data_IF_784772033609
#
_entry.id   IF_784772033609
#
_cell.length_a   1.000
_cell.length_b   1.000
_cell.length_c   1.000
_cell.angle_alpha   90.00
_cell.angle_beta   90.00
_cell.angle_gamma   90.00
#
_symmetry.space_group_name_H-M   'P 1'
#
loop_
_entity.id
_entity.type
_entity.pdbx_description
1 polymer ?
#
# COMPACT_ATOMS: atom_id res chain seq x y z
N UNK A 1 9.62 0.29 27.40
CA UNK A 1 10.53 -0.48 27.17
C UNK A 1 9.89 0.25 25.10
N UNK A 2 10.80 1.16 24.86
CA UNK A 2 10.57 1.68 23.36
C UNK A 2 10.99 0.83 22.36
N UNK A 3 10.48 0.33 21.71
CA UNK A 3 11.20 -0.66 20.43
C UNK A 3 12.04 0.61 19.51
N UNK A 4 13.40 0.41 19.28
CA UNK A 4 13.82 0.79 18.68
C UNK A 4 13.54 1.16 17.14
N UNK A 5 13.20 2.50 16.74
CA UNK A 5 12.78 3.48 15.48
C UNK A 5 13.73 3.04 14.28
N UNK A 6 12.80 1.97 13.71
CA UNK A 6 13.70 1.67 12.62
C UNK A 6 13.90 2.21 11.56
N UNK A 7 13.46 3.34 11.36
CA UNK A 7 13.26 4.74 10.83
C UNK A 7 13.95 6.10 10.88
N UNK A 8 14.91 5.85 12.23
CA UNK A 8 15.87 6.77 12.32
C UNK A 8 16.99 6.61 11.51
N UNK A 9 17.63 5.86 10.77
CA UNK A 9 18.19 5.63 9.54
C UNK A 9 18.13 6.69 8.77
N UNK A 10 17.17 6.01 8.33
CA UNK A 10 16.40 6.70 7.14
C UNK A 10 15.98 8.45 7.19
N UNK A 11 15.15 8.81 8.44
CA UNK A 11 15.41 10.29 9.34
C UNK A 11 16.66 11.30 8.56
N UNK A 12 17.62 10.29 9.28
CA UNK A 12 18.85 11.16 9.16
C UNK A 12 19.34 10.75 8.03
N UNK A 13 19.37 10.05 7.03
CA UNK A 13 19.63 10.24 5.37
C UNK A 13 18.96 11.09 4.95
N UNK A 14 17.84 11.46 5.05
CA UNK A 14 16.47 12.52 4.38
C UNK A 14 17.28 13.74 4.87
N UNK A 15 17.64 14.00 6.11
CA UNK A 15 17.91 15.26 6.62
C UNK A 15 19.36 15.29 6.14
N UNK A 16 20.47 14.46 5.43
CA UNK A 16 21.72 15.03 5.02
C UNK A 16 21.91 14.74 3.59
N UNK A 17 20.60 14.34 2.94
CA UNK A 17 20.44 14.95 1.60
C UNK A 17 19.60 16.51 1.48
N UNK A 18 18.59 16.80 2.66
CA UNK A 18 17.73 18.42 2.16
C UNK A 18 18.79 19.15 2.70
N UNK A 19 20.39 19.12 3.80
CA UNK A 19 20.68 19.86 3.93
C UNK A 19 21.56 20.31 2.84
N UNK A 20 22.75 18.80 1.88
CA UNK A 20 23.18 19.30 0.63
C UNK A 20 22.26 20.13 -0.38
N UNK A 21 21.30 19.50 -0.60
CA UNK A 21 20.64 19.82 -1.29
C UNK A 21 20.14 21.36 -1.32
N UNK A 22 20.09 21.99 -0.18
CA UNK A 22 19.72 23.58 0.27
C UNK A 22 21.33 24.17 0.31
N UNK A 23 22.27 23.44 0.58
CA UNK A 23 23.45 24.24 0.86
C UNK A 23 23.83 24.46 -1.00
N UNK A 24 23.76 23.47 -1.72
CA UNK A 24 24.08 23.86 -2.87
C UNK A 24 23.06 24.96 -3.61
N UNK A 25 21.95 24.45 -3.32
CA UNK A 25 21.17 25.72 -3.83
C UNK A 25 21.21 27.68 -3.69
N UNK A 26 21.68 27.59 -1.92
CA UNK A 26 22.47 28.50 -0.97
C UNK A 26 24.19 29.01 -1.86
N UNK A 27 24.42 27.70 -2.10
CA UNK A 27 25.58 28.10 -3.38
C UNK A 27 25.82 28.81 -4.42
N UNK A 28 24.65 28.14 -5.46
CA UNK A 28 24.24 28.56 -6.41
C UNK A 28 23.69 30.34 -6.15
N UNK A 29 23.11 30.80 -5.35
CA UNK A 29 22.40 32.27 -5.25
C UNK A 29 23.45 32.97 -4.28
N UNK A 30 24.40 32.37 -3.74
CA UNK A 30 25.53 33.45 -3.20
C UNK A 30 26.72 33.38 -4.80
N UNK A 31 26.94 32.15 -5.45
CA UNK A 31 27.64 32.74 -6.97
C UNK A 31 26.81 33.34 -7.77
N UNK A 32 26.04 33.89 -8.21
CA UNK A 32 25.10 34.51 -8.64
C UNK A 32 25.32 36.01 -8.41
N UNK A 33 25.11 36.47 -6.94
CA UNK A 33 25.18 37.54 -5.98
C UNK A 33 26.85 37.92 -6.24
N UNK A 34 27.78 36.96 -5.92
CA UNK A 34 29.49 37.22 -6.03
C UNK A 34 29.62 37.21 -7.20
N UNK A 35 28.71 36.92 -8.84
CA UNK A 35 29.22 36.85 -9.78
C UNK A 35 29.04 38.58 -10.51
N UNK A 36 27.93 39.42 -9.26
CA UNK A 36 27.79 40.78 -9.86
C UNK A 36 28.40 41.67 -9.23
N UNK A 37 29.61 41.30 -8.44
CA UNK A 37 30.26 42.25 -7.89
C UNK A 37 31.64 42.12 -8.91
N UNK A 38 31.91 41.17 -9.86
CA UNK A 38 33.08 41.24 -10.43
C UNK A 38 32.99 41.71 -11.86
N UNK A 39 33.80 42.50 -12.37
CA UNK A 39 34.07 43.41 -14.02
C UNK A 39 33.75 42.15 -14.71
N UNK A 40 32.95 42.81 -15.61
CA UNK A 40 32.44 42.22 -17.05
C UNK A 40 33.22 41.72 -17.72
N UNK A 41 33.27 40.50 -18.05
CA UNK A 41 33.98 39.98 -19.27
C UNK A 41 33.47 38.08 -19.45
N UNK A 42 33.93 37.38 -20.48
CA UNK A 42 33.59 36.08 -21.08
C UNK A 42 33.21 35.26 -19.73
N UNK A 43 34.11 34.84 -18.96
CA UNK A 43 34.51 34.42 -17.90
C UNK A 43 33.34 34.29 -16.60
N UNK A 44 33.68 35.80 -16.12
CA UNK A 44 31.87 36.16 -15.19
C UNK A 44 30.68 36.03 -15.87
N UNK A 45 30.53 36.06 -16.90
CA UNK A 45 28.91 35.88 -17.46
C UNK A 45 28.84 34.42 -17.58
N UNK A 46 29.63 33.90 -18.12
CA UNK A 46 29.61 32.28 -18.05
C UNK A 46 29.26 31.70 -16.50
N UNK A 47 30.24 32.26 -15.69
CA UNK A 47 29.81 31.72 -14.35
C UNK A 47 28.40 32.45 -13.80
N UNK A 48 28.19 33.51 -14.19
CA UNK A 48 26.57 34.56 -14.25
C UNK A 48 25.59 33.46 -14.42
N UNK A 49 25.51 32.92 -16.02
CA UNK A 49 24.66 32.03 -16.34
C UNK A 49 24.63 30.62 -15.90
N UNK A 50 25.54 29.98 -15.29
CA UNK A 50 25.34 28.75 -14.93
C UNK A 50 25.06 28.99 -13.70
N UNK A 51 25.51 30.09 -13.10
CA UNK A 51 24.75 30.06 -11.48
C UNK A 51 23.23 30.37 -11.32
N UNK A 52 22.70 31.28 -12.21
CA UNK A 52 21.50 31.94 -12.40
C UNK A 52 20.57 30.13 -12.95
N UNK A 53 21.15 29.90 -13.93
CA UNK A 53 20.64 28.76 -14.35
C UNK A 53 20.37 27.55 -13.25
N UNK A 54 21.08 26.97 -12.46
CA UNK A 54 21.72 26.35 -11.29
C UNK A 54 20.59 26.76 -10.20
N UNK A 55 20.67 28.25 -10.03
CA UNK A 55 19.35 28.73 -9.03
C UNK A 55 18.06 28.32 -9.29
N UNK A 56 17.25 28.89 -10.55
CA UNK A 56 16.19 28.24 -11.03
C UNK A 56 15.34 27.32 -11.16
N UNK A 57 16.72 26.63 -11.94
CA UNK A 57 16.28 25.11 -11.94
C UNK A 57 16.21 24.35 -10.72
N UNK A 58 17.00 24.86 -9.48
CA UNK A 58 16.86 24.37 -8.26
C UNK A 58 15.68 24.77 -7.51
N UNK A 59 15.07 26.07 -8.08
CA UNK A 59 13.86 26.01 -6.96
C UNK A 59 12.33 25.46 -8.15
N UNK A 60 12.52 25.08 -9.37
CA UNK A 60 11.31 24.71 -10.28
C UNK A 60 11.46 23.45 -9.77
N UNK A 61 12.54 22.48 -9.41
CA UNK A 61 12.42 21.22 -9.15
C UNK A 61 11.66 21.17 -7.55
N UNK A 62 12.13 22.38 -6.69
CA UNK A 62 11.34 22.56 -4.88
C UNK A 62 10.15 22.68 -5.52
N UNK A 63 9.69 23.54 -6.35
CA UNK A 63 8.04 23.90 -7.22
C UNK A 63 7.36 22.63 -7.61
N UNK A 64 8.23 22.16 -8.22
CA UNK A 64 7.37 20.79 -8.84
C UNK A 64 7.38 19.59 -7.84
N UNK A 65 8.23 19.18 -6.92
CA UNK A 65 8.05 18.34 -5.90
C UNK A 65 6.74 19.13 -4.73
N UNK A 66 7.25 20.12 -4.48
CA UNK A 66 5.84 20.87 -3.36
C UNK A 66 4.46 21.27 -4.51
N UNK A 67 4.27 21.19 -5.73
CA UNK A 67 3.12 21.21 -6.43
C UNK A 67 2.75 19.55 -6.65
N UNK A 68 3.12 18.77 -6.54
CA UNK A 68 2.53 17.10 -6.64
C UNK A 68 2.25 17.00 -5.71
N UNK A 69 2.35 17.21 -4.35
CA UNK A 69 1.98 17.14 -3.08
C UNK A 69 1.12 17.74 -2.39
N UNK A 70 1.53 18.86 -2.70
CA UNK A 70 0.94 20.30 -2.02
C UNK A 70 0.72 21.34 -2.59
N UNK A 71 0.02 22.47 -2.07
CA UNK A 71 0.23 23.77 -2.58
C UNK A 71 1.35 24.53 -2.39
N UNK A 72 2.19 25.05 -3.21
CA UNK A 72 3.15 25.65 -2.81
C UNK A 72 2.99 27.23 -2.21
N UNK A 73 4.21 27.83 -1.20
CA UNK A 73 3.53 29.01 -0.29
C UNK A 73 1.76 28.99 -0.24
N UNK A 74 1.15 27.73 -0.08
CA UNK A 74 -0.17 27.73 0.51
C UNK A 74 -1.13 28.94 -0.05
N UNK A 75 -0.74 29.12 -1.40
CA UNK A 75 -2.08 29.91 -2.40
C UNK A 75 -2.47 28.99 -3.20
N UNK A 76 -3.52 29.45 -3.44
CA UNK A 76 -4.84 28.11 -4.17
C UNK A 76 -4.67 28.20 -5.58
N UNK A 77 -3.26 28.45 -6.28
CA UNK A 77 -3.27 28.09 -7.77
C UNK A 77 -3.78 26.60 -8.11
N UNK A 78 -4.72 26.93 -9.13
CA UNK A 78 -5.39 25.83 -10.10
C UNK A 78 -4.51 24.84 -10.50
N UNK A 79 -4.55 23.71 -10.90
CA UNK A 79 -3.35 22.64 -11.56
C UNK A 79 -2.19 22.29 -10.14
N UNK A 80 -2.29 22.61 -9.07
CA UNK A 80 -1.35 22.07 -8.36
C UNK A 80 -2.40 21.15 -7.41
N UNK A 81 -1.23 20.61 -6.05
CA UNK A 81 -1.72 19.67 -5.38
C UNK A 81 -2.11 18.15 -6.06
N UNK A 82 -1.44 17.66 -7.18
CA UNK A 82 -1.85 16.93 -8.46
C UNK A 82 -2.08 15.52 -8.05
N UNK A 83 -1.53 15.04 -6.75
CA UNK A 83 -1.12 13.68 -6.33
C UNK A 83 -2.94 13.75 -5.13
N UNK A 84 -3.24 14.79 -4.15
CA UNK A 84 -4.01 14.98 -3.50
C UNK A 84 -5.37 14.82 -4.18
N UNK A 85 -5.46 16.19 -5.76
CA UNK A 85 -6.66 15.83 -6.30
C UNK A 85 -6.91 14.66 -7.16
N UNK A 86 -6.07 13.74 -7.53
CA UNK A 86 -6.42 12.49 -8.22
C UNK A 86 -5.95 11.22 -7.07
N UNK A 87 -6.34 11.17 -6.20
CA UNK A 87 -5.80 10.13 -4.99
C UNK A 87 -6.91 9.27 -5.52
N UNK A 88 -8.26 9.23 -5.82
CA UNK A 88 -9.14 8.11 -6.29
C UNK A 88 -8.87 7.23 -6.99
N UNK A 89 -8.75 8.36 -8.51
CA UNK A 89 -8.03 7.48 -9.91
C UNK A 89 -6.85 6.98 -9.41
N UNK A 90 -6.09 7.35 -8.86
CA UNK A 90 -4.29 6.77 -8.54
C UNK A 90 -4.20 5.37 -7.63
N UNK A 91 -5.77 5.46 -6.92
CA UNK A 91 -5.82 4.06 -5.74
C UNK A 91 -6.60 3.20 -6.51
N UNK A 92 -7.93 3.37 -7.68
CA UNK A 92 -8.13 2.83 -8.35
C UNK A 92 -7.26 1.64 -9.66
N UNK A 93 -5.92 2.90 -9.93
CA UNK A 93 -5.08 2.05 -10.52
C UNK A 93 -3.96 1.43 -9.92
N UNK A 94 -3.88 1.39 -8.77
CA UNK A 94 -2.65 0.56 -7.75
C UNK A 94 -3.28 -0.36 -7.00
N UNK A 95 -4.57 -0.31 -7.12
CA UNK A 95 -5.89 -1.66 -6.70
C UNK A 95 -5.40 -2.80 -7.91
N UNK A 96 -5.75 -2.39 -9.20
CA UNK A 96 -5.58 -2.82 -10.22
C UNK A 96 -4.45 -3.55 -10.64
N UNK A 97 -3.46 -2.84 -10.02
CA UNK A 97 -1.79 -3.34 -10.45
C UNK A 97 -1.54 -4.25 -9.46
N UNK A 98 -1.51 -4.11 -8.01
CA UNK A 98 -1.48 -5.14 -7.09
C UNK A 98 -2.30 -6.50 -7.12
N UNK A 99 -3.57 -6.07 -7.57
CA UNK A 99 -4.22 -7.64 -7.96
C UNK A 99 -3.94 -8.34 -8.88
N UNK A 100 -3.31 -7.82 -9.97
CA UNK A 100 -2.91 -8.51 -11.34
C UNK A 100 -1.06 -9.00 -11.44
N UNK A 101 -0.49 -7.75 -10.39
CA UNK A 101 1.07 -8.40 -10.64
C UNK A 101 1.33 -8.82 -9.34
N UNK A 102 1.04 -8.51 -8.08
CA UNK A 102 1.67 -9.10 -6.80
C UNK A 102 0.85 -10.16 -5.93
N UNK A 103 -0.37 -10.04 -6.05
CA UNK A 103 -1.19 -10.82 -5.56
C UNK A 103 -1.66 -11.64 -6.62
N UNK A 104 -0.62 -12.45 -7.38
CA UNK A 104 -1.29 -13.58 -8.22
C UNK A 104 -1.29 -14.70 -7.54
N UNK A 105 -2.25 -15.58 -8.20
CA UNK A 105 -2.68 -16.93 -7.80
C UNK A 105 -1.61 -18.04 -7.24
N UNK A 106 -0.26 -18.04 -7.86
CA UNK A 106 0.29 -18.78 -7.70
C UNK A 106 1.31 -18.30 -6.49
N UNK A 107 0.99 -16.95 -6.07
CA UNK A 107 1.60 -16.28 -5.02
C UNK A 107 0.92 -16.10 -3.65
N UNK A 108 -0.39 -16.19 -4.24
CA UNK A 108 -1.28 -16.75 -2.83
C UNK A 108 -1.62 -18.07 -2.50
N UNK A 109 -1.26 -18.94 -3.10
CA UNK A 109 -0.84 -20.79 -3.44
C UNK A 109 0.36 -20.80 -2.41
N UNK A 110 1.16 -20.17 -2.67
CA UNK A 110 2.82 -20.17 -1.72
C UNK A 110 2.80 -19.53 -0.23
N UNK A 111 1.80 -17.91 -0.24
CA UNK A 111 1.69 -18.28 0.89
C UNK A 111 0.76 -19.02 1.53
N UNK A 112 -0.38 -19.33 1.09
CA UNK A 112 -1.40 -20.56 1.65
C UNK A 112 -1.05 -21.74 2.52
N UNK A 113 0.08 -22.31 1.34
CA UNK A 113 1.07 -23.16 1.75
C UNK A 113 1.82 -23.21 2.94
N UNK A 114 2.44 -21.80 2.92
CA UNK A 114 2.81 -21.77 4.48
C UNK A 114 2.12 -21.49 5.95
N UNK A 115 0.73 -20.93 5.58
CA UNK A 115 0.02 -21.45 6.66
C UNK A 115 -0.41 -22.52 7.42
N UNK A 116 0.25 -22.72 8.64
CA UNK A 116 -0.22 -23.97 8.90
C UNK A 116 -1.90 -24.34 9.32
N UNK A 117 -2.54 -24.46 8.81
CA UNK A 117 -4.36 -23.87 9.58
C UNK A 117 -4.23 -25.02 10.28
N UNK A 118 -3.76 -26.43 10.12
CA UNK A 118 -3.62 -27.31 10.79
C UNK A 118 -3.55 -27.21 12.33
N UNK A 119 -2.60 -26.38 12.47
CA UNK A 119 -1.80 -25.77 13.62
C UNK A 119 -2.39 -25.02 14.35
N UNK A 120 -3.28 -24.22 13.74
CA UNK A 120 -4.55 -23.11 13.86
C UNK A 120 -5.52 -23.41 14.53
N UNK A 121 -6.14 -24.53 13.61
CA UNK A 121 -7.44 -25.40 14.38
C UNK A 121 -6.91 -25.98 15.56
N UNK A 122 -5.78 -26.68 15.62
CA UNK A 122 -5.48 -27.38 16.76
C UNK A 122 -4.95 -26.51 17.93
N UNK A 123 -4.61 -25.21 17.66
CA UNK A 123 -4.28 -24.50 19.14
C UNK A 123 -5.98 -23.75 19.07
N UNK A 124 -6.99 -23.57 18.62
CA UNK A 124 -8.13 -23.17 18.45
C UNK A 124 -9.21 -24.40 19.42
N UNK A 125 -8.66 -25.51 19.18
CA UNK A 125 -9.48 -26.79 19.31
C UNK A 125 -8.77 -27.00 20.79
N UNK A 126 -7.76 -26.50 21.39
CA UNK A 126 -6.81 -27.17 22.22
C UNK A 126 -7.55 -26.25 23.31
N UNK A 127 -8.05 -24.56 23.07
CA UNK A 127 -8.08 -23.60 24.02
C UNK A 127 -9.89 -23.87 24.31
N UNK A 128 -9.84 -24.14 25.59
CA UNK A 128 -11.03 -24.42 26.40
C UNK A 128 -12.23 -23.11 26.16
N UNK A 129 -11.35 -22.01 26.45
CA UNK A 129 -11.90 -21.05 26.48
C UNK A 129 -12.63 -20.29 25.52
N UNK A 130 -11.99 -20.92 23.96
CA UNK A 130 -12.57 -20.38 22.58
C UNK A 130 -13.14 -21.33 22.19
N UNK A 131 -13.26 -22.58 22.87
CA UNK A 131 -14.28 -24.11 22.25
C UNK A 131 -15.74 -24.35 23.06
N UNK A 132 -15.31 -23.79 24.17
CA UNK A 132 -16.69 -23.99 24.95
C UNK A 132 -18.02 -23.39 24.62
N UNK A 133 -17.74 -22.27 24.35
CA UNK A 133 -19.16 -21.46 23.44
C UNK A 133 -19.45 -21.95 22.57
N UNK A 134 -18.78 -22.25 21.02
CA UNK A 134 -18.86 -23.10 19.77
C UNK A 134 -19.37 -24.42 20.07
N UNK A 135 -18.73 -25.50 20.82
CA UNK A 135 -19.07 -26.51 21.55
C UNK A 135 -20.59 -26.71 22.12
N UNK A 136 -21.02 -25.30 22.83
CA UNK A 136 -22.60 -25.32 23.42
C UNK A 136 -23.53 -24.69 22.44
N UNK A 137 -22.95 -23.58 21.91
CA UNK A 137 -23.72 -23.44 20.40
C UNK A 137 -24.22 -24.93 19.60
N UNK A 138 -22.60 -25.58 19.38
CA UNK A 138 -23.51 -26.67 18.40
C UNK A 138 -24.66 -27.54 19.19
N UNK A 139 -24.50 -27.98 20.38
CA UNK A 139 -24.89 -28.87 21.12
C UNK A 139 -26.62 -28.34 21.39
N UNK A 140 -26.20 -27.04 21.39
CA UNK A 140 -28.17 -26.25 21.50
C UNK A 140 -28.89 -26.62 20.19
N UNK A 141 -27.82 -26.19 19.18
CA UNK A 141 -28.55 -26.62 17.87
C UNK A 141 -28.78 -28.03 17.37
N UNK A 142 -28.06 -29.10 17.76
CA UNK A 142 -28.26 -30.62 17.99
C UNK A 142 -29.87 -30.92 17.82
N UNK A 143 -30.30 -30.80 18.72
CA UNK A 143 -32.30 -31.26 18.76
C UNK A 143 -32.41 -30.68 17.76
N UNK A 144 -32.38 -29.65 17.41
CA UNK A 144 -33.04 -28.82 15.74
C UNK A 144 -32.59 -29.67 14.55
N UNK A 145 -31.20 -29.79 14.61
CA UNK A 145 -30.91 -30.34 13.23
C UNK A 145 -31.32 -31.96 13.74
N UNK A 146 -31.24 -32.55 14.60
CA UNK A 146 -32.04 -33.68 14.44
C UNK A 146 -33.60 -33.97 14.13
N UNK A 147 -34.16 -33.07 14.88
CA UNK A 147 -35.61 -32.98 14.60
C UNK A 147 -36.07 -32.50 13.02
N UNK A 148 -34.79 -31.74 12.47
CA UNK A 148 -34.87 -31.04 11.04
C UNK A 148 -34.84 -32.55 10.10
N UNK A 149 -34.02 -33.95 10.55
CA UNK A 149 -33.90 -34.74 9.97
C UNK A 149 -34.54 -35.69 9.95
N UNK A 150 -35.27 -35.89 11.08
CA UNK A 150 -36.07 -36.29 11.31
C UNK A 150 -37.51 -36.41 10.69
N UNK A 151 -38.03 -35.26 10.61
CA UNK A 151 -39.27 -35.12 9.52
C UNK A 151 -38.96 -34.78 8.51
N UNK A 152 -37.95 -35.66 7.51
CA UNK A 152 -37.76 -35.45 6.24
C UNK A 152 -37.77 -34.61 5.39
N UNK A 153 -37.57 -33.34 6.11
CA UNK A 153 -36.96 -31.83 5.94
C UNK A 153 -35.46 -31.81 5.44
N UNK A 154 -34.60 -33.44 5.84
CA UNK A 154 -32.98 -33.28 5.48
C UNK A 154 -33.57 -34.21 4.26
N UNK A 155 -34.28 -34.89 3.77
CA UNK A 155 -34.31 -35.72 2.41
C UNK A 155 -34.85 -34.80 1.31
N UNK A 156 -35.01 -33.92 1.58
CA UNK A 156 -35.90 -32.50 0.88
C UNK A 156 -34.71 -31.56 0.62
N UNK A 157 -33.51 -31.17 1.78
CA UNK A 157 -32.79 -30.31 1.56
C UNK A 157 -31.63 -31.48 0.81
N UNK A 158 -31.44 -32.59 0.77
CA UNK A 158 -29.91 -33.26 0.38
C UNK A 158 -30.51 -33.83 -0.84
N UNK A 159 -32.23 -33.62 -1.25
CA UNK A 159 -32.81 -34.19 -3.12
C UNK A 159 -32.23 -33.05 -3.55
N UNK A 160 -32.40 -31.13 -3.00
CA UNK A 160 -31.91 -30.07 -3.38
C UNK A 160 -30.35 -29.91 -3.57
N UNK A 161 -29.94 -30.19 -2.27
CA UNK A 161 -28.43 -30.16 -2.84
C UNK A 161 -27.23 -31.39 -3.64
N UNK A 162 -27.65 -32.59 -3.22
CA UNK A 162 -27.30 -33.96 -4.29
C UNK A 162 -27.00 -33.17 -5.78
N UNK A 163 -28.20 -32.74 -6.44
CA UNK A 163 -27.70 -32.67 -7.76
C UNK A 163 -26.90 -31.21 -7.98
N UNK A 164 -26.51 -30.14 -7.07
CA UNK A 164 -25.52 -29.25 -6.71
C UNK A 164 -24.68 -29.56 -6.55
N UNK A 165 -23.99 -30.62 -5.41
CA UNK A 165 -22.79 -31.50 -5.25
C UNK A 165 -22.47 -32.36 -6.42
N UNK A 166 -23.38 -33.00 -7.12
CA UNK A 166 -23.00 -33.73 -8.28
C UNK A 166 -22.46 -33.28 -9.34
N UNK A 167 -23.44 -31.85 -9.69
CA UNK A 167 -22.92 -31.21 -10.85
C UNK A 167 -21.96 -29.91 -10.45
N UNK A 168 -21.23 -30.58 -9.89
CA UNK A 168 -19.88 -29.53 -9.12
C UNK A 168 -18.96 -30.45 -10.05
N UNK A 169 -17.79 -29.40 -10.77
CA UNK A 169 -17.13 -29.69 -12.24
C UNK A 169 -16.19 -30.43 -11.90
N UNK A 170 -16.36 -31.81 -11.05
CA UNK A 170 -15.47 -33.46 -10.98
C UNK A 170 -16.20 -34.63 -11.61
N UNK A 171 -17.47 -34.13 -11.51
CA UNK A 171 -18.01 -35.33 -12.43
C UNK A 171 -17.82 -35.23 -13.89
N UNK A 172 -17.48 -34.30 -14.95
CA UNK A 172 -17.26 -34.21 -16.55
C UNK A 172 -16.09 -35.53 -16.89
N UNK A 173 -15.11 -35.87 -15.73
CA UNK A 173 -14.08 -36.67 -15.96
C UNK A 173 -13.68 -38.30 -16.07
N UNK A 174 -15.22 -38.73 -15.91
CA UNK A 174 -15.67 -40.50 -15.79
C UNK A 174 -16.25 -41.03 -16.98
N UNK A 175 -16.31 -40.41 -17.87
CA UNK A 175 -16.64 -41.73 -19.04
C UNK A 175 -15.56 -40.68 -20.56
#
# INVERSE_FOLDING_TARGET
>A
MSLPDPEAGLRLALARHRRFATALLLLMAALTLGAYALPPGYWTDLLQASAKAGLVGGLADWFAVTALFRRPLGLPIPHTAIIPRQKERLGRGLGRFVGNHVLTEAELDRVLARVDLAGLLRRWLSDPAATRPAAEALARSLPALLNALEDGRARRLIQRLLPRLVSGPGSARLL
#
